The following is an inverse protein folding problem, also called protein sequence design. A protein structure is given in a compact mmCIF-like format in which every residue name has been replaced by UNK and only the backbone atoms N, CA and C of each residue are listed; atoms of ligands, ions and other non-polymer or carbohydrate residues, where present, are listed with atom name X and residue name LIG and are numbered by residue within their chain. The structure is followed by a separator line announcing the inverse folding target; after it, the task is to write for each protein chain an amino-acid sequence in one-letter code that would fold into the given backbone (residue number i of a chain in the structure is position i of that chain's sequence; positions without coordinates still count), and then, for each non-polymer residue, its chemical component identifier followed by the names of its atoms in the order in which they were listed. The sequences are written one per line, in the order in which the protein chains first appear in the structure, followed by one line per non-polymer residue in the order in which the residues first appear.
data_IF_263141249281
#
_entry.id   IF_263141249281
#
_cell.length_a   1.000
_cell.length_b   1.000
_cell.length_c   1.000
_cell.angle_alpha   90.00
_cell.angle_beta   90.00
_cell.angle_gamma   90.00
#
_symmetry.space_group_name_H-M   'P 1'
#
loop_
_entity.id
_entity.type
_entity.pdbx_description
1 polymer ?
#
# COMPACT_ATOMS: atom_id res chain seq x y z
N UNK A 1 7.21 2.74 0.78
CA UNK A 1 8.05 2.29 -0.41
C UNK A 1 9.65 2.73 0.62
N UNK A 2 9.86 2.14 0.84
CA UNK A 2 10.98 2.55 1.75
C UNK A 2 12.65 1.93 1.58
N UNK A 3 12.78 1.02 0.24
CA UNK A 3 13.43 0.42 0.29
C UNK A 3 14.75 0.59 -0.56
N UNK A 4 14.48 2.25 -1.16
CA UNK A 4 15.75 2.85 -2.15
C UNK A 4 16.78 3.24 -1.35
N UNK A 5 16.67 3.58 0.35
CA UNK A 5 17.46 4.37 0.83
C UNK A 5 17.61 3.48 2.21
N UNK A 6 17.71 2.40 1.89
CA UNK A 6 18.23 1.23 3.54
C UNK A 6 19.53 1.47 3.77
N UNK A 7 20.54 1.34 2.66
CA UNK A 7 21.92 0.94 2.97
C UNK A 7 22.35 2.62 3.45
N UNK A 8 22.02 3.62 3.12
CA UNK A 8 22.46 5.16 3.68
C UNK A 8 21.51 5.50 4.45
N UNK A 9 20.59 5.00 5.10
CA UNK A 9 20.24 5.19 6.46
C UNK A 9 20.79 4.40 7.90
N UNK A 10 21.23 2.88 7.10
CA UNK A 10 21.95 1.97 8.14
C UNK A 10 23.32 2.80 8.31
N UNK A 11 23.96 2.90 7.60
CA UNK A 11 25.46 3.89 7.47
C UNK A 11 25.13 5.15 8.04
N UNK A 12 23.97 6.29 8.33
CA UNK A 12 23.85 7.31 9.07
C UNK A 12 24.12 8.45 8.30
N UNK A 13 23.85 7.90 6.85
CA UNK A 13 24.19 9.18 5.78
C UNK A 13 22.96 9.77 5.21
N UNK A 14 21.76 9.23 5.58
CA UNK A 14 20.50 9.75 5.53
C UNK A 14 19.64 9.41 6.82
N UNK A 15 19.21 10.49 7.31
CA UNK A 15 17.82 10.30 8.10
C UNK A 15 16.59 10.08 7.42
N UNK A 16 15.53 9.29 7.86
CA UNK A 16 14.12 9.77 7.79
C UNK A 16 13.31 10.07 8.79
N UNK A 17 12.89 11.45 8.21
CA UNK A 17 11.83 12.61 8.23
C UNK A 17 10.83 12.14 9.22
N UNK A 18 9.96 10.86 8.19
CA UNK A 18 8.88 10.90 8.17
C UNK A 18 8.12 9.82 7.79
N UNK A 19 7.49 8.72 7.71
CA UNK A 19 6.38 8.09 7.12
C UNK A 19 5.13 8.39 6.64
N UNK A 20 4.33 7.82 5.53
CA UNK A 20 3.09 8.06 5.11
C UNK A 20 2.22 7.19 4.85
N UNK A 21 2.99 5.99 5.96
CA UNK A 21 1.87 4.73 6.61
C UNK A 21 0.55 5.08 7.54
N UNK A 22 -0.46 4.37 7.46
CA UNK A 22 -1.02 4.51 8.87
C UNK A 22 -0.52 4.32 10.35
N UNK A 23 0.53 3.60 10.44
CA UNK A 23 1.44 3.07 11.45
C UNK A 23 2.87 3.67 11.35
N UNK A 24 3.53 3.36 12.28
CA UNK A 24 5.42 3.43 12.22
C UNK A 24 5.63 2.40 11.56
N UNK A 25 6.73 2.87 10.72
CA UNK A 25 7.34 1.32 9.54
C UNK A 25 8.03 0.08 11.25
N UNK A 26 7.55 -0.88 11.09
CA UNK A 26 8.21 -1.89 11.79
C UNK A 26 10.32 -1.88 11.80
N UNK A 27 10.92 -1.46 10.96
CA UNK A 27 11.94 -1.23 10.56
C UNK A 27 12.50 0.05 11.33
N UNK A 28 11.87 0.83 11.42
CA UNK A 28 12.05 2.16 11.80
C UNK A 28 11.13 2.54 12.99
N UNK A 29 11.20 2.03 14.10
CA UNK A 29 9.76 2.49 14.82
C UNK A 29 9.89 3.38 15.67
N UNK A 30 11.39 4.42 15.37
CA UNK A 30 11.35 5.88 15.79
C UNK A 30 11.48 7.15 15.08
N UNK A 31 10.62 6.07 14.00
CA UNK A 31 10.38 7.37 12.23
C UNK A 31 8.98 7.80 12.70
N UNK A 32 8.71 8.92 13.08
CA UNK A 32 7.15 9.20 13.27
C UNK A 32 6.51 9.10 11.86
N UNK A 33 4.91 8.62 11.29
CA UNK A 33 3.96 9.13 10.48
C UNK A 33 3.86 10.75 10.44
N UNK A 34 3.62 10.83 8.91
CA UNK A 34 2.90 12.42 8.72
C UNK A 34 1.87 13.18 9.86
N UNK A 35 1.37 11.82 10.16
CA UNK A 35 0.09 12.12 10.95
C UNK A 35 0.19 12.34 12.14
N UNK A 36 1.01 11.98 12.87
CA UNK A 36 1.91 12.42 14.23
C UNK A 36 2.54 13.62 14.19
N UNK A 37 2.93 13.87 13.11
CA UNK A 37 3.78 15.45 12.65
C UNK A 37 2.82 16.64 12.67
N UNK A 38 1.34 16.27 12.41
CA UNK A 38 0.50 17.24 12.29
C UNK A 38 -0.39 17.20 11.13
N UNK A 39 0.35 16.47 10.25
CA UNK A 39 0.31 16.59 8.31
C UNK A 39 -0.87 15.29 7.91
N UNK A 40 -1.71 15.77 7.78
CA UNK A 40 -3.19 14.90 7.09
C UNK A 40 -2.97 14.33 5.64
N UNK A 41 -1.46 13.18 5.64
CA UNK A 41 -1.18 12.53 4.52
C UNK A 41 -1.35 11.52 4.58
N UNK A 42 -1.80 10.18 4.16
CA UNK A 42 -1.36 9.39 3.90
C UNK A 42 -1.40 8.76 2.37
N UNK A 43 -0.37 7.87 2.58
CA UNK A 43 0.08 7.31 1.27
C UNK A 43 0.27 5.87 1.42
N UNK A 44 -0.63 5.33 0.73
CA UNK A 44 -0.61 3.82 0.47
C UNK A 44 -0.23 3.19 -0.97
N UNK A 45 0.76 2.60 -0.70
CA UNK A 45 0.96 1.57 -2.37
C UNK A 45 -0.01 0.46 -2.07
N UNK A 46 -0.77 0.26 -2.98
CA UNK A 46 -1.72 -0.50 -2.90
C UNK A 46 -1.14 -0.69 -3.67
N UNK A 47 -1.57 -2.46 -3.62
CA UNK A 47 -1.05 -3.78 -4.87
C UNK A 47 -2.36 -4.62 -4.89
N UNK A 48 -2.71 -4.87 -6.12
CA UNK A 48 -3.91 -5.38 -6.24
C UNK A 48 -4.30 -6.49 -7.57
N UNK A 49 -5.02 -7.67 -7.78
CA UNK A 49 -5.18 -8.45 -8.81
C UNK A 49 -6.36 -7.53 -9.55
N UNK A 50 -6.67 -7.34 -10.49
CA UNK A 50 -7.92 -6.69 -11.10
C UNK A 50 -8.12 -8.08 -12.33
N UNK A 51 -9.60 -7.85 -12.69
CA UNK A 51 -10.23 -8.79 -13.60
C UNK A 51 -11.02 -8.11 -14.86
N UNK A 52 -11.40 -8.79 -15.81
CA UNK A 52 -12.42 -8.50 -16.75
C UNK A 52 -13.73 -7.85 -15.88
N UNK A 53 -14.46 -6.73 -16.15
CA UNK A 53 -16.10 -6.34 -15.49
C UNK A 53 -16.97 -7.60 -16.18
N UNK A 54 -17.26 -7.43 -14.95
CA UNK A 54 -18.34 -8.89 -15.00
C UNK A 54 -17.98 -10.63 -14.87
N UNK A 55 -16.91 -10.84 -14.53
CA UNK A 55 -16.16 -11.92 -14.09
C UNK A 55 -17.10 -13.10 -13.64
N UNK A 56 -17.73 -13.98 -13.79
CA UNK A 56 -18.20 -15.21 -12.95
C UNK A 56 -18.24 -15.07 -11.23
N UNK A 57 -18.84 -14.75 -10.21
CA UNK A 57 -18.49 -14.95 -9.02
C UNK A 57 -17.70 -15.87 -8.39
N UNK A 58 -18.22 -17.06 -9.30
CA UNK A 58 -16.97 -18.17 -8.56
C UNK A 58 -15.57 -18.16 -8.87
N UNK A 59 -14.84 -17.33 -10.35
CA UNK A 59 -14.24 -17.70 -10.93
C UNK A 59 -13.19 -16.47 -10.12
N UNK A 60 -14.12 -15.47 -9.61
CA UNK A 60 -13.27 -14.43 -8.69
C UNK A 60 -13.15 -14.99 -7.31
N UNK A 61 -14.09 -15.69 -6.53
CA UNK A 61 -13.76 -16.64 -5.45
C UNK A 61 -12.56 -17.44 -5.28
N UNK A 62 -11.90 -18.35 -6.56
CA UNK A 62 -11.09 -18.71 -7.27
C UNK A 62 -10.22 -18.03 -6.82
N UNK A 63 -10.06 -17.20 -7.28
CA UNK A 63 -8.39 -16.81 -7.60
C UNK A 63 -8.31 -16.06 -6.14
N UNK A 64 -9.13 -14.93 -5.77
CA UNK A 64 -9.23 -14.60 -4.28
C UNK A 64 -8.73 -15.63 -3.57
N UNK A 65 -9.15 -17.09 -3.15
CA UNK A 65 -9.05 -18.41 -2.66
C UNK A 65 -7.28 -18.41 -2.49
N UNK A 66 -7.03 -18.28 -4.15
CA UNK A 66 -5.41 -18.75 -4.79
C UNK A 66 -4.39 -17.82 -3.89
N UNK A 67 -4.44 -16.22 -4.14
CA UNK A 67 -4.01 -15.38 -3.71
C UNK A 67 -4.01 -15.39 -1.74
N UNK A 68 -5.12 -16.14 -1.51
CA UNK A 68 -4.72 -15.36 -0.27
C UNK A 68 -4.43 -16.86 0.70
N UNK A 69 -4.14 -18.05 -0.07
CA UNK A 69 -3.25 -18.79 0.68
C UNK A 69 -1.49 -18.31 0.17
N UNK A 70 -1.84 -17.96 -0.94
CA UNK A 70 -0.34 -17.57 -1.25
C UNK A 70 0.60 -16.30 -0.16
N UNK A 71 -0.50 -15.98 0.04
CA UNK A 71 0.01 -14.40 0.93
C UNK A 71 0.09 -15.30 2.19
N UNK A 72 -0.41 -16.25 3.05
CA UNK A 72 -0.37 -16.78 4.67
C UNK A 72 1.23 -17.53 3.65
N UNK A 73 1.61 -18.21 2.80
CA UNK A 73 3.13 -19.15 2.84
C UNK A 73 4.36 -18.60 3.29
N UNK A 74 4.54 -19.69 4.27
CA UNK A 74 5.60 -18.76 4.77
C UNK A 74 7.01 -18.08 3.68
N UNK A 75 7.53 -19.01 2.57
CA UNK A 75 7.74 -18.04 1.98
C UNK A 75 7.43 -16.58 1.31
N UNK A 76 6.16 -16.48 1.23
CA UNK A 76 5.66 -15.08 0.88
C UNK A 76 6.07 -13.93 2.26
N UNK A 77 5.66 -15.08 3.86
CA UNK A 77 6.00 -13.73 4.34
C UNK A 77 8.02 -13.38 4.73
N UNK A 78 8.26 -14.29 4.46
CA UNK A 78 10.00 -14.44 4.50
C UNK A 78 10.33 -12.93 3.15
N UNK A 79 9.56 -13.06 2.18
CA UNK A 79 10.17 -12.43 1.04
C UNK A 79 9.58 -11.02 1.69
N UNK A 80 8.41 -10.89 2.42
CA UNK A 80 7.88 -9.66 3.02
C UNK A 80 9.24 -8.87 4.33
N UNK A 81 9.33 -9.96 4.87
CA UNK A 81 9.99 -9.52 6.07
C UNK A 81 11.84 -8.42 5.35
N UNK A 82 12.33 -9.81 4.52
CA UNK A 82 13.55 -9.23 3.69
C UNK A 82 13.46 -8.11 2.41
N UNK A 83 12.65 -8.03 2.21
CA UNK A 83 11.79 -6.56 1.64
C UNK A 83 11.32 -5.77 2.59
N UNK A 84 10.98 -5.94 3.65
CA UNK A 84 10.43 -4.81 4.70
C UNK A 84 8.91 -4.14 4.04
N UNK A 85 8.50 -5.44 3.57
CA UNK A 85 6.66 -4.57 3.06
C UNK A 85 6.03 -5.42 4.16
N UNK A 86 4.90 -4.72 4.40
CA UNK A 86 4.01 -5.23 5.02
C UNK A 86 2.50 -5.88 4.76
N UNK A 87 2.04 -6.50 4.89
CA UNK A 87 1.15 -7.63 4.27
C UNK A 87 -0.28 -6.43 4.73
N UNK A 88 -0.66 -6.47 3.62
CA UNK A 88 -1.93 -5.95 3.63
C UNK A 88 -3.56 -6.37 2.81
N UNK A 89 -3.56 -7.50 3.67
CA UNK A 89 -4.94 -8.05 3.06
C UNK A 89 -5.83 -7.49 3.40
N UNK A 90 -6.54 -7.44 1.88
CA UNK A 90 -7.84 -6.71 1.70
C UNK A 90 -9.17 -7.64 1.15
N UNK A 91 -10.52 -7.91 1.10
CA UNK A 91 -11.60 -8.73 0.86
C UNK A 91 -11.50 -7.75 -0.57
N UNK A 92 -12.35 -9.09 -1.85
CA UNK A 92 -12.73 -8.22 -2.92
C UNK A 92 -13.28 -6.91 -2.94
N UNK A 93 -14.16 -7.15 -1.70
CA UNK A 93 -15.02 -6.52 -1.30
C UNK A 93 -14.75 -4.88 -1.30
N UNK A 94 -13.64 -5.32 0.18
CA UNK A 94 -13.21 -3.62 0.49
C UNK A 94 -12.07 -3.28 0.19
N UNK A 95 -11.32 -3.92 -0.95
CA UNK A 95 -10.20 -3.16 -1.86
C UNK A 95 -11.14 -2.92 -3.22
N UNK A 96 -12.37 -3.32 -3.13
CA UNK A 96 -13.23 -2.47 -4.13
C UNK A 96 -13.91 -0.95 -3.43
N UNK A 97 -13.95 -1.25 -2.58
CA UNK A 97 -14.64 -0.08 -2.05
C UNK A 97 -13.29 0.91 -1.75
N UNK A 98 -12.40 0.50 -0.89
CA UNK A 98 -11.19 1.40 -0.93
C UNK A 98 -10.58 2.06 -2.25
N UNK A 99 -10.45 1.29 -3.34
CA UNK A 99 -10.17 1.89 -4.89
C UNK A 99 -11.17 2.51 -5.31
N UNK A 100 -12.68 2.75 -5.00
CA UNK A 100 -13.23 3.64 -5.47
C UNK A 100 -13.30 5.22 -4.49
N UNK A 101 -12.98 5.20 -3.44
CA UNK A 101 -12.64 6.00 -2.43
C UNK A 101 -11.22 6.74 -2.78
N UNK A 102 -10.13 5.84 -3.12
CA UNK A 102 -9.24 6.66 -4.27
C UNK A 102 -9.21 6.96 -5.07
N UNK A 103 -10.27 6.67 -5.79
CA UNK A 103 -10.24 7.43 -7.19
C UNK A 103 -10.80 8.51 -7.55
N UNK A 104 -11.75 8.60 -6.03
CA UNK A 104 -12.47 10.18 -6.07
C UNK A 104 -12.08 10.94 -5.61
N UNK A 105 -10.87 10.30 -4.43
CA UNK A 105 -10.21 11.56 -4.14
C UNK A 105 -8.61 11.95 -5.15
N UNK A 106 -8.29 11.20 -5.84
CA UNK A 106 -7.19 11.55 -6.62
C UNK A 106 -7.89 12.39 -7.70
N UNK A 107 -9.03 12.18 -8.45
CA UNK A 107 -9.79 12.85 -9.51
C UNK A 107 -9.51 14.43 -8.99
N UNK A 108 -10.29 14.34 -7.50
CA UNK A 108 -10.50 15.61 -7.30
C UNK A 108 -8.80 16.60 -7.33
N UNK A 109 -8.24 16.22 -6.87
CA UNK A 109 -6.90 16.28 -6.78
C UNK A 109 -5.95 16.91 -7.98
N UNK A 110 -6.23 15.95 -9.01
CA UNK A 110 -6.08 15.69 -10.65
C UNK A 110 -7.04 16.97 -11.05
N UNK A 111 -7.86 17.13 -11.03
CA UNK A 111 -8.67 18.74 -11.19
C UNK A 111 -8.05 20.00 -10.81
N UNK A 112 -8.11 20.13 -9.26
CA UNK A 112 -7.03 21.18 -8.90
C UNK A 112 -6.02 21.42 -9.55
N UNK A 113 -4.89 20.31 -9.63
CA UNK A 113 -3.74 20.32 -10.47
C UNK A 113 -3.82 20.55 -12.09
N UNK A 114 -4.92 20.55 -12.36
CA UNK A 114 -5.22 21.04 -14.10
C UNK A 114 -4.91 19.58 -14.97
N UNK A 115 -4.40 18.67 -14.04
CA UNK A 115 -4.25 17.60 -15.10
C UNK A 115 -4.99 16.72 -15.57
N UNK A 116 -6.14 16.87 -15.57
CA UNK A 116 -7.57 16.64 -16.62
C UNK A 116 -7.91 16.93 -17.44
N UNK A 117 -7.38 16.86 -18.28
CA UNK A 117 -8.29 17.67 -19.59
C UNK A 117 -9.72 17.43 -19.39
N UNK A 118 -10.79 18.59 -19.96
CA UNK A 118 -11.83 18.35 -20.24
C UNK A 118 -12.29 17.86 -21.28
#
# INVERSE_FOLDING_TARGET
MLNVNRPWVRAGSVRILSSFGEARPRSFPNVPTAREQGYNVLLASEVGVAGPKNMEPRIVQRIHDGFKRAMDEPAHQALLEKFELTAWYRSSADFTAEMRKASAREKVLAERLGWVQK
#
